data_IF_837002137415
#
_entry.id   IF_837002137415
#
_cell.length_a   1.000
_cell.length_b   1.000
_cell.length_c   1.000
_cell.angle_alpha   90.00
_cell.angle_beta   90.00
_cell.angle_gamma   90.00
#
_symmetry.space_group_name_H-M   'P 1'
#
loop_
_entity.id
_entity.type
_entity.pdbx_description
1 polymer ?
#
# COMPACT_ATOMS: atom_id res chain seq x y z
N UNK A 1 -9.68 -10.80 4.20
CA UNK A 1 -10.10 -11.42 4.34
C UNK A 1 -11.00 -11.20 5.44
N UNK A 2 -12.51 -11.35 5.56
CA UNK A 2 -13.78 -11.15 6.33
C UNK A 2 -14.28 -12.23 6.90
N UNK A 3 -14.31 -12.14 8.05
CA UNK A 3 -15.27 -13.73 8.35
C UNK A 3 -16.45 -12.76 9.22
N UNK A 4 -17.84 -13.40 8.79
CA UNK A 4 -19.03 -12.93 9.27
C UNK A 4 -18.94 -13.97 10.52
N UNK A 5 -20.24 -13.12 11.68
CA UNK A 5 -20.39 -14.04 12.65
C UNK A 5 -21.76 -14.30 12.67
N UNK A 6 -22.21 -15.14 13.21
CA UNK A 6 -23.49 -15.56 13.42
C UNK A 6 -24.90 -14.68 13.94
N UNK A 7 -24.30 -13.56 14.36
CA UNK A 7 -25.44 -12.41 14.93
C UNK A 7 -25.74 -12.16 13.60
N UNK A 8 -25.05 -11.91 12.52
CA UNK A 8 -24.68 -10.97 11.13
C UNK A 8 -24.17 -9.94 11.24
N UNK A 9 -23.07 -10.10 12.32
CA UNK A 9 -21.89 -8.99 12.25
C UNK A 9 -21.29 -9.38 11.44
N UNK A 10 -19.72 -9.21 11.62
CA UNK A 10 -18.68 -9.45 11.31
C UNK A 10 -17.39 -8.24 10.87
N UNK A 11 -16.17 -9.12 10.81
CA UNK A 11 -14.47 -8.23 10.51
C UNK A 11 -13.80 -8.95 10.18
N UNK A 12 -12.73 -7.92 10.01
CA UNK A 12 -11.59 -8.45 8.92
C UNK A 12 -10.95 -9.45 9.37
N UNK A 13 -10.30 -9.99 8.96
CA UNK A 13 -8.94 -11.17 9.49
C UNK A 13 -7.58 -10.92 9.45
N UNK A 14 -7.70 -10.04 7.96
CA UNK A 14 -6.75 -9.68 7.16
C UNK A 14 -6.81 -8.33 6.36
N UNK A 15 -6.38 -7.92 5.78
CA UNK A 15 -6.38 -6.83 4.52
C UNK A 15 -4.73 -6.69 4.09
N UNK A 16 -4.52 -6.88 2.56
CA UNK A 16 -3.40 -6.80 2.05
C UNK A 16 -4.00 -4.98 0.77
N UNK A 17 -3.04 -4.03 1.01
CA UNK A 17 -2.98 -2.71 0.51
C UNK A 17 -2.26 -3.06 -0.65
N UNK A 18 -2.91 -2.38 -1.77
CA UNK A 18 -1.57 -2.65 -3.16
C UNK A 18 -1.80 -1.22 -3.55
N UNK A 19 -0.94 0.10 -2.84
CA UNK A 19 -0.74 1.12 -2.85
C UNK A 19 0.03 1.36 -4.32
N UNK A 20 -0.39 2.33 -5.50
CA UNK A 20 0.25 2.39 -7.10
C UNK A 20 0.94 3.90 -6.18
N UNK A 21 1.89 3.66 -5.92
CA UNK A 21 3.44 4.47 -6.16
C UNK A 21 3.94 4.97 -6.86
N UNK A 22 3.60 6.63 -7.31
CA UNK A 22 4.66 7.16 -8.69
C UNK A 22 5.43 8.12 -8.08
N UNK A 23 6.99 7.96 -8.66
CA UNK A 23 8.21 8.81 -8.11
C UNK A 23 8.53 9.53 -9.20
N UNK A 24 9.26 10.32 -9.20
CA UNK A 24 9.69 11.32 -10.58
C UNK A 24 10.81 11.03 -11.26
N UNK A 25 11.13 11.18 -12.02
CA UNK A 25 12.32 10.15 -12.97
C UNK A 25 13.75 10.17 -12.34
N UNK A 26 13.90 11.61 -11.32
CA UNK A 26 15.16 11.20 -10.99
C UNK A 26 15.55 10.76 -9.42
N UNK A 27 13.73 9.90 -9.54
CA UNK A 27 13.83 9.30 -8.21
C UNK A 27 14.10 7.53 -8.92
N UNK A 28 14.63 6.83 -7.48
CA UNK A 28 15.36 5.64 -7.40
C UNK A 28 13.89 4.81 -6.84
N UNK A 29 13.61 4.16 -7.61
CA UNK A 29 12.40 3.13 -7.69
C UNK A 29 12.77 2.23 -6.42
N UNK A 30 13.85 1.82 -6.46
CA UNK A 30 14.18 0.28 -5.55
C UNK A 30 14.23 1.32 -4.21
N UNK A 31 14.73 2.19 -3.66
CA UNK A 31 15.32 2.55 -2.64
C UNK A 31 13.39 3.12 -2.27
N UNK A 32 12.74 3.78 -3.14
CA UNK A 32 11.14 4.20 -2.98
C UNK A 32 10.32 2.92 -2.70
N UNK A 33 10.73 1.13 -2.63
CA UNK A 33 10.61 0.42 -2.67
C UNK A 33 10.64 0.03 -1.20
N UNK A 34 11.71 -0.26 -0.54
CA UNK A 34 12.65 -0.05 0.81
C UNK A 34 11.91 0.67 1.68
N UNK A 35 11.93 2.11 1.37
CA UNK A 35 10.48 3.34 1.93
C UNK A 35 9.34 3.10 2.43
N UNK A 36 8.85 2.63 1.13
CA UNK A 36 7.46 1.89 1.67
C UNK A 36 7.02 0.70 2.68
N UNK A 37 8.27 -0.16 2.56
CA UNK A 37 8.08 -1.00 3.82
C UNK A 37 8.08 -0.71 5.03
N UNK A 38 9.37 0.30 5.47
CA UNK A 38 9.74 1.26 6.60
C UNK A 38 8.21 1.96 6.91
N UNK A 39 7.54 2.59 5.64
CA UNK A 39 6.55 3.42 6.19
C UNK A 39 5.27 2.07 6.96
N UNK A 40 4.98 1.27 6.07
CA UNK A 40 4.14 0.25 6.37
C UNK A 40 4.30 -0.21 8.43
N UNK A 41 5.76 -0.02 8.64
CA UNK A 41 5.95 -0.52 10.24
C UNK A 41 5.47 0.41 11.30
N UNK A 42 5.16 1.73 10.40
CA UNK A 42 5.00 3.04 11.27
C UNK A 42 3.37 3.61 10.84
N UNK A 43 2.84 2.71 10.21
CA UNK A 43 1.59 2.94 9.46
C UNK A 43 0.26 3.24 10.45
N UNK A 44 -0.29 4.36 10.61
CA UNK A 44 -0.98 4.70 11.33
C UNK A 44 -2.66 3.14 11.93
N UNK A 45 -2.74 3.06 10.26
CA UNK A 45 -3.67 1.76 10.24
C UNK A 45 -3.58 0.74 10.39
N UNK A 46 -2.32 -0.03 10.03
CA UNK A 46 -1.61 -0.87 10.64
C UNK A 46 -1.56 -1.34 11.92
N UNK A 47 -0.76 0.13 12.70
CA UNK A 47 -0.48 0.23 14.04
C UNK A 47 -1.95 0.42 15.12
N UNK A 48 -3.01 0.59 14.32
CA UNK A 48 -4.52 0.90 15.13
C UNK A 48 -5.19 -0.14 15.19
N UNK A 49 -5.03 -1.63 13.80
CA UNK A 49 -6.08 -2.65 14.14
C UNK A 49 -5.37 -4.07 14.76
N UNK A 50 -5.97 -4.99 14.93
CA UNK A 50 -5.74 -6.20 16.00
C UNK A 50 -5.71 -7.38 14.75
N UNK A 51 -5.45 -7.25 12.94
CA UNK A 51 -5.39 -8.38 12.37
C UNK A 51 -4.07 -7.52 11.74
N UNK A 52 -3.38 -8.78 10.66
CA UNK A 52 -2.41 -8.39 10.11
C UNK A 52 -2.72 -7.74 8.40
N UNK A 53 -1.87 -6.82 8.33
CA UNK A 53 -1.89 -5.92 7.40
C UNK A 53 -0.92 -6.11 6.71
N UNK A 54 -0.83 -6.23 5.70
CA UNK A 54 0.48 -6.65 4.60
C UNK A 54 0.66 -5.72 3.23
N UNK A 55 1.36 -4.91 2.72
CA UNK A 55 1.52 -3.89 1.65
C UNK A 55 2.21 -4.80 0.78
N UNK A 56 1.17 -4.33 -0.81
CA UNK A 56 2.43 -5.40 -1.87
C UNK A 56 2.36 -4.10 -3.03
N UNK A 57 3.42 -3.26 -2.82
CA UNK A 57 3.53 -1.85 -3.37
C UNK A 57 3.65 -2.23 -4.64
N UNK A 58 3.32 -1.27 -5.87
CA UNK A 58 3.65 -1.19 -7.31
C UNK A 58 3.93 0.43 -7.45
N UNK A 59 5.51 0.05 -7.42
CA UNK A 59 6.15 1.48 -7.46
C UNK A 59 6.48 1.66 -9.18
N UNK A 60 6.47 2.92 -9.86
CA UNK A 60 6.25 3.70 -11.46
C UNK A 60 6.81 4.87 -11.43
N UNK A 61 8.47 5.01 -12.50
CA UNK A 61 8.26 6.04 -12.85
C UNK A 61 7.26 7.02 -13.27
N UNK A 62 7.23 8.27 -13.50
CA UNK A 62 6.39 9.50 -13.76
C UNK A 62 7.16 9.22 -15.34
N UNK A 63 5.77 8.93 -16.39
CA UNK A 63 6.31 9.07 -17.72
C UNK A 63 6.03 10.78 -17.93
N UNK A 64 7.22 11.31 -18.93
CA UNK A 64 6.92 12.25 -19.96
C UNK A 64 5.46 12.35 -20.36
N UNK A 65 5.07 13.43 -20.19
CA UNK A 65 3.79 13.72 -20.97
C UNK A 65 4.73 13.95 -22.69
N UNK A 66 4.85 13.79 -23.34
CA UNK A 66 5.11 14.06 -24.67
C UNK A 66 4.10 15.12 -25.22
N UNK A 67 4.67 16.79 -24.55
CA UNK A 67 3.59 17.72 -25.20
C UNK A 67 3.15 17.52 -26.72
N UNK A 68 2.07 17.24 -26.62
CA UNK A 68 1.29 17.29 -28.13
C UNK A 68 1.76 18.50 -28.87
N UNK A 69 1.75 18.71 -30.35
CA UNK A 69 2.05 19.92 -30.82
C UNK A 69 0.88 20.93 -30.89
#
# INVERSE_FOLDING_TARGET
KMIETADGGGHFTEVTLRPHVIVSKESDSANANELHHKAHELCFIANSVNFPVRAEPQISIEKSSAAGD
#
